data_IF_710082440076
#
_entry.id   IF_710082440076
#
_cell.length_a   1.000
_cell.length_b   1.000
_cell.length_c   1.000
_cell.angle_alpha   90.00
_cell.angle_beta   90.00
_cell.angle_gamma   90.00
#
_symmetry.space_group_name_H-M   'P 1'
#
loop_
_entity.id
_entity.type
_entity.pdbx_description
1 polymer ?
#
# COMPACT_ATOMS: atom_id res chain seq x y z
N UNK A 1 12.32 -16.36 -4.33
CA UNK A 1 11.00 -15.85 -3.92
C UNK A 1 11.25 -14.41 -3.34
N UNK A 2 11.90 -13.83 -3.22
CA UNK A 2 12.27 -12.39 -2.85
C UNK A 2 11.47 -11.65 -4.10
N UNK A 3 11.91 -12.00 -5.26
CA UNK A 3 12.13 -11.07 -6.66
C UNK A 3 10.51 -11.52 -6.91
N UNK A 4 9.62 -12.44 -7.16
CA UNK A 4 8.74 -13.22 -7.32
C UNK A 4 7.47 -11.80 -6.02
N UNK A 5 8.03 -12.15 -5.21
CA UNK A 5 7.22 -11.40 -3.62
C UNK A 5 7.26 -9.95 -4.29
N UNK A 6 7.99 -8.96 -4.38
CA UNK A 6 8.08 -7.53 -4.98
C UNK A 6 7.40 -7.74 -6.20
N UNK A 7 7.79 -8.60 -7.60
CA UNK A 7 6.48 -8.51 -8.26
C UNK A 7 5.33 -8.71 -8.29
N UNK A 8 4.93 -9.49 -7.02
CA UNK A 8 3.10 -9.59 -6.90
C UNK A 8 3.18 -7.97 -6.40
N UNK A 9 4.23 -7.78 -5.33
CA UNK A 9 4.11 -6.57 -4.62
C UNK A 9 3.61 -5.21 -6.03
N UNK A 10 4.39 -5.06 -6.43
CA UNK A 10 4.27 -4.12 -7.31
C UNK A 10 3.16 -4.02 -8.59
N UNK A 11 3.08 -5.44 -8.61
CA UNK A 11 1.86 -5.85 -9.66
C UNK A 11 0.49 -5.33 -9.29
N UNK A 12 0.29 -5.31 -7.51
CA UNK A 12 -0.98 -5.19 -6.76
C UNK A 12 -0.87 -3.58 -7.01
N UNK A 13 0.34 -2.57 -6.85
CA UNK A 13 0.27 -1.21 -6.57
C UNK A 13 -0.02 -0.84 -7.76
N UNK A 14 0.16 -1.03 -8.71
CA UNK A 14 -0.11 -1.05 -10.58
C UNK A 14 -1.53 -1.48 -10.75
N UNK A 15 -2.33 -2.36 -10.05
CA UNK A 15 -4.13 -2.71 -10.21
C UNK A 15 -4.44 -1.65 -9.70
N UNK A 16 -4.18 -1.04 -8.70
CA UNK A 16 -4.86 -0.17 -7.56
C UNK A 16 -4.87 1.11 -8.40
N UNK A 17 -3.63 1.57 -8.67
CA UNK A 17 -3.20 2.80 -9.46
C UNK A 17 -4.49 2.99 -10.64
N UNK A 18 -4.70 2.33 -11.46
CA UNK A 18 -5.43 1.97 -12.07
C UNK A 18 -7.06 1.43 -12.15
N UNK A 19 -7.39 1.10 -10.88
CA UNK A 19 -8.29 1.46 -10.49
C UNK A 19 -9.15 2.50 -10.14
N UNK A 20 -8.10 3.70 -9.49
CA UNK A 20 -9.07 5.08 -9.58
C UNK A 20 -8.74 5.58 -10.88
N UNK A 21 -8.35 5.55 -11.74
CA UNK A 21 -7.89 5.56 -13.50
C UNK A 21 -7.10 6.83 -13.25
N UNK A 22 -5.88 6.88 -12.51
CA UNK A 22 -4.81 7.56 -12.94
C UNK A 22 -4.13 6.42 -13.72
N UNK A 23 -3.73 7.43 -14.71
CA UNK A 23 -2.56 6.59 -16.24
C UNK A 23 -1.41 7.23 -15.55
N UNK A 24 -0.46 5.95 -14.83
CA UNK A 24 0.79 6.51 -14.92
C UNK A 24 1.08 4.73 -15.37
N UNK A 25 2.47 4.89 -15.40
CA UNK A 25 3.28 3.74 -16.69
C UNK A 25 3.55 2.69 -15.39
N UNK A 26 3.89 1.30 -15.59
CA UNK A 26 3.92 0.55 -14.26
C UNK A 26 5.65 1.22 -13.87
N UNK A 27 6.25 1.52 -14.47
CA UNK A 27 7.87 1.97 -13.64
C UNK A 27 7.53 3.29 -13.01
N UNK A 28 6.91 4.45 -13.09
CA UNK A 28 6.68 5.42 -12.41
C UNK A 28 6.15 4.82 -11.41
N UNK A 29 5.09 4.01 -11.32
CA UNK A 29 4.42 3.55 -10.08
C UNK A 29 5.27 2.76 -8.79
N UNK A 30 5.70 2.14 -9.59
CA UNK A 30 7.01 1.21 -9.00
C UNK A 30 7.90 2.23 -8.18
N UNK A 31 8.52 3.65 -8.84
CA UNK A 31 9.11 4.46 -8.27
C UNK A 31 8.23 5.32 -7.26
N UNK A 32 7.39 5.66 -7.24
CA UNK A 32 6.47 6.62 -6.29
C UNK A 32 6.09 5.61 -5.50
N UNK A 33 6.18 4.34 -5.20
CA UNK A 33 5.57 3.58 -3.90
C UNK A 33 7.16 3.20 -3.36
N UNK A 34 8.26 2.69 -3.94
CA UNK A 34 9.18 2.72 -3.64
C UNK A 34 10.16 3.55 -2.60
N UNK A 35 9.57 5.23 -2.89
CA UNK A 35 9.98 6.50 -2.38
C UNK A 35 9.14 6.61 -1.33
N UNK A 36 7.67 6.30 -1.40
CA UNK A 36 6.91 5.98 -0.46
C UNK A 36 6.67 5.45 0.56
N UNK A 37 7.29 4.04 0.74
CA UNK A 37 7.53 3.25 1.25
C UNK A 37 9.10 3.59 2.54
N UNK A 38 10.03 3.86 1.78
CA UNK A 38 10.97 4.44 2.21
C UNK A 38 10.48 5.66 3.09
N UNK A 39 10.15 6.66 3.11
CA UNK A 39 9.09 7.92 3.66
C UNK A 39 8.58 7.59 4.85
N UNK A 40 7.68 5.85 4.50
CA UNK A 40 7.04 5.68 5.71
C UNK A 40 7.44 4.88 6.98
N UNK A 41 8.40 4.47 6.40
CA UNK A 41 9.65 3.86 7.67
C UNK A 41 10.30 4.61 8.21
N UNK A 42 9.95 6.40 8.18
CA UNK A 42 10.16 7.38 9.17
C UNK A 42 9.17 7.27 10.61
N UNK A 43 9.89 7.31 11.31
CA UNK A 43 9.15 6.86 12.57
C UNK A 43 8.31 7.92 13.37
N UNK A 44 7.46 8.64 12.06
CA UNK A 44 6.72 10.16 12.72
C UNK A 44 5.47 10.10 13.09
N UNK A 45 5.04 8.84 12.40
CA UNK A 45 3.65 8.64 13.12
C UNK A 45 3.31 6.77 12.86
N UNK A 46 2.28 6.60 13.21
CA UNK A 46 1.74 5.43 13.56
C UNK A 46 1.51 4.71 12.51
N UNK A 47 2.21 3.72 11.54
CA UNK A 47 2.08 2.81 10.63
C UNK A 47 1.97 3.91 9.51
N UNK A 48 3.06 4.47 9.51
CA UNK A 48 3.12 5.84 8.70
C UNK A 48 1.76 6.31 7.89
N UNK A 49 0.69 6.69 8.70
CA UNK A 49 -0.78 7.00 8.28
C UNK A 49 0.13 8.59 8.67
N UNK A 50 -0.36 8.97 7.39
CA UNK A 50 -0.32 10.83 7.35
C UNK A 50 0.94 11.14 6.23
N UNK A 51 1.98 10.57 6.67
CA UNK A 51 3.45 10.91 5.97
C UNK A 51 3.29 9.80 4.61
N UNK A 52 2.71 8.50 4.36
CA UNK A 52 2.60 7.69 3.12
C UNK A 52 1.53 9.14 2.10
N UNK A 53 0.45 9.34 3.07
CA UNK A 53 -0.40 9.81 2.46
C UNK A 53 -0.18 11.37 1.81
N UNK A 54 0.84 11.92 2.43
CA UNK A 54 1.40 13.43 1.93
C UNK A 54 2.37 13.17 1.17
N UNK A 55 3.15 11.96 1.30
CA UNK A 55 4.25 11.66 0.15
C UNK A 55 3.45 11.29 -1.11
N UNK A 56 2.01 10.78 -1.09
CA UNK A 56 2.01 10.34 -2.52
C UNK A 56 1.45 11.57 -2.88
N UNK A 57 0.43 11.81 -2.54
CA UNK A 57 -0.11 13.75 -2.52
C UNK A 57 1.04 14.45 -3.44
N UNK A 58 1.91 14.55 -2.54
CA UNK A 58 2.97 15.42 -3.07
C UNK A 58 3.91 14.91 -4.14
N UNK A 59 4.07 13.69 -4.13
CA UNK A 59 5.01 13.06 -5.64
C UNK A 59 3.77 12.82 -6.74
N UNK A 60 3.00 12.80 -6.69
CA UNK A 60 1.37 12.68 -7.65
C UNK A 60 1.40 14.23 -8.05
N UNK A 61 1.15 14.74 -7.08
CA UNK A 61 1.30 16.78 -7.48
C UNK A 61 2.14 16.86 -8.71
N UNK A 62 3.51 16.22 -9.17
CA UNK A 62 4.10 16.59 -10.12
C UNK A 62 3.27 15.73 -11.54
N UNK A 63 2.76 15.27 -10.83
CA UNK A 63 2.36 14.31 -12.39
C UNK A 63 0.61 15.21 -12.60
N UNK A 64 0.49 15.82 -11.91
CA UNK A 64 -0.73 17.00 -12.12
C UNK A 64 -1.88 16.40 -11.86
N UNK A 65 -2.08 15.56 -10.37
CA UNK A 65 -3.21 14.70 -9.80
C UNK A 65 -2.97 15.24 -8.99
N UNK A 66 -5.05 15.71 -8.67
CA UNK A 66 -5.24 16.27 -7.44
C UNK A 66 -4.88 15.35 -6.35
N UNK A 67 -5.50 16.08 -5.69
CA UNK A 67 -4.69 15.45 -3.76
C UNK A 67 -5.97 14.20 -3.96
N UNK A 68 -7.64 14.64 -4.19
CA UNK A 68 -8.51 13.45 -3.83
C UNK A 68 -8.51 12.31 -4.60
N UNK A 69 -7.85 11.85 -5.25
CA UNK A 69 -7.32 10.66 -6.35
C UNK A 69 -6.19 9.96 -5.73
N UNK A 70 -5.29 11.18 -4.95
CA UNK A 70 -4.16 10.63 -4.60
C UNK A 70 -3.89 9.73 -3.07
N UNK A 71 -5.30 10.99 -2.43
CA UNK A 71 -5.24 10.44 -0.61
C UNK A 71 -6.50 9.19 -0.91
N UNK A 72 -7.17 9.15 -2.21
CA UNK A 72 -7.98 7.71 -2.70
C UNK A 72 -7.20 6.51 -2.70
N UNK A 73 -6.12 6.89 -3.20
CA UNK A 73 -4.89 6.03 -3.96
C UNK A 73 -3.91 5.33 -2.22
N UNK A 74 -3.35 6.01 -1.88
CA UNK A 74 -3.23 5.87 -0.06
C UNK A 74 -3.91 5.04 0.75
N UNK A 75 -5.34 5.15 0.60
CA UNK A 75 -6.41 4.64 1.34
C UNK A 75 -6.49 2.93 1.31
N UNK A 76 -6.63 3.00 -0.29
CA UNK A 76 -6.62 1.96 -1.16
C UNK A 76 -5.33 0.73 -1.05
N UNK A 77 -4.17 1.44 -0.73
CA UNK A 77 -2.92 0.95 -0.56
C UNK A 77 -3.32 0.03 1.00
N UNK A 78 -3.35 0.98 1.87
CA UNK A 78 -3.65 0.93 3.48
C UNK A 78 -4.79 -0.19 3.29
N UNK A 79 -5.52 -0.43 3.24
CA UNK A 79 -6.74 -1.14 3.28
C UNK A 79 -5.98 -2.44 2.84
N UNK A 80 -5.60 -2.56 1.54
CA UNK A 80 -5.13 -3.84 0.80
C UNK A 80 -4.08 -4.70 1.43
N UNK A 81 -3.06 -3.40 1.67
CA UNK A 81 -1.47 -4.08 2.72
C UNK A 81 -1.81 -4.58 4.03
N UNK A 82 -2.74 -3.58 4.80
CA UNK A 82 -2.54 -3.64 6.22
C UNK A 82 -3.56 -4.21 7.05
N UNK A 83 -5.06 -4.12 6.71
CA UNK A 83 -6.10 -4.45 7.05
C UNK A 83 -6.78 -5.34 6.68
N UNK A 84 -6.92 -5.97 5.41
CA UNK A 84 -7.01 -7.15 4.35
C UNK A 84 -5.89 -8.35 5.20
N UNK A 85 -4.64 -8.19 5.09
CA UNK A 85 -3.69 -9.14 5.87
C UNK A 85 -3.96 -9.38 7.14
N UNK A 86 -3.90 -8.04 7.89
CA UNK A 86 -4.15 -8.45 9.38
C UNK A 86 -5.33 -9.19 9.56
N UNK A 87 -6.33 -8.90 8.81
CA UNK A 87 -7.35 -9.71 8.66
C UNK A 87 -7.53 -11.36 9.04
N UNK A 88 -6.54 -11.93 7.71
CA UNK A 88 -6.78 -12.95 7.73
C UNK A 88 -5.39 -13.65 8.45
N UNK A 89 -4.43 -12.50 8.67
CA UNK A 89 -3.77 -13.33 9.94
C UNK A 89 -4.41 -13.26 11.53
N UNK A 90 -5.35 -12.66 11.96
CA UNK A 90 -6.41 -12.69 12.94
C UNK A 90 -6.69 -13.82 12.91
N UNK A 91 -7.75 -14.40 11.55
CA UNK A 91 -8.38 -15.85 11.22
C UNK A 91 -7.91 -17.16 11.34
N UNK A 92 -6.34 -16.83 10.75
CA UNK A 92 -5.39 -18.13 11.16
C UNK A 92 -5.25 -18.28 12.34
N UNK A 93 -4.78 -16.88 13.32
CA UNK A 93 -4.43 -17.26 14.73
C UNK A 93 -5.84 -17.94 15.67
N UNK A 94 -7.50 -16.96 15.04
CA UNK A 94 -8.01 -17.84 15.42
C UNK A 94 -8.28 -18.95 15.28
N UNK A 95 -8.34 -19.82 13.96
CA UNK A 95 -8.36 -21.17 13.48
C UNK A 95 -6.75 -22.43 14.49
N UNK A 96 -5.99 -21.27 14.53
CA UNK A 96 -4.87 -22.07 15.25
C UNK A 96 -5.24 -22.40 16.50
N UNK A 97 -5.93 -21.40 17.46
CA UNK A 97 -6.29 -21.11 19.05
C UNK A 97 -7.68 -22.16 18.95
N UNK A 98 -8.22 -22.89 18.57
CA UNK A 98 -9.31 -23.58 18.29
C UNK A 98 -8.81 -25.00 18.14
N UNK A 99 -7.16 -25.14 17.44
CA UNK A 99 -6.89 -26.66 17.87
C UNK A 99 -5.85 -26.85 18.68
N UNK A 100 -5.63 -26.70 19.74
CA UNK A 100 -4.84 -26.51 20.89
C UNK A 100 -5.45 -26.69 21.97
N UNK A 101 -7.12 -26.58 21.76
CA UNK A 101 -7.71 -26.60 22.72
C UNK A 101 -8.92 -28.27 23.07
N UNK A 102 -8.26 -28.95 21.98
CA UNK A 102 -8.53 -30.55 21.87
C UNK A 102 -7.55 -31.06 22.03
#
# INVERSE_FOLDING_TARGET
>A
LTILAYFIFFGQCYILIRLIQINLSYLEVTYLVSITNIISILPITFFGLGVREAGLVYLLSFRNVAAEPALLYSFLLFISFYVINGFFCFLGWHMRGAKCRN
#
